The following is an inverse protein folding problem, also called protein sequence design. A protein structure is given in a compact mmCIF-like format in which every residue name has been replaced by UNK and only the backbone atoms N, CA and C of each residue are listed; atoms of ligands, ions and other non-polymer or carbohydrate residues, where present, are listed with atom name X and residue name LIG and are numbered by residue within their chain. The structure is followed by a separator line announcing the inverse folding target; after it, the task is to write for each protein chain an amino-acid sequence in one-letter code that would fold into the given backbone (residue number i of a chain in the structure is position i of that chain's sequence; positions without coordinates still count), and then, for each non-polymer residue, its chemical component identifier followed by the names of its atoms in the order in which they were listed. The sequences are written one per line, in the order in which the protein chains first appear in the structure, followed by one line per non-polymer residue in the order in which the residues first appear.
data_IF_777855242130
#
_entry.id   IF_777855242130
#
_cell.length_a   1.000
_cell.length_b   1.000
_cell.length_c   1.000
_cell.angle_alpha   90.00
_cell.angle_beta   90.00
_cell.angle_gamma   90.00
#
_symmetry.space_group_name_H-M   'P 1'
#
loop_
_entity.id
_entity.type
_entity.pdbx_description
1 polymer ?
#
# COMPACT_ATOMS: atom_id res chain seq x y z
N UNK A 1 -14.84 6.15 -12.72
CA UNK A 1 -13.60 5.82 -11.90
C UNK A 1 -13.72 5.62 -10.60
N UNK A 2 -14.99 6.49 -10.10
CA UNK A 2 -15.23 7.00 -8.67
C UNK A 2 -15.57 5.03 -8.29
N UNK A 3 -16.38 4.28 -8.76
CA UNK A 3 -16.71 2.69 -8.39
C UNK A 3 -15.60 2.35 -8.10
N UNK A 4 -14.35 2.31 -9.09
CA UNK A 4 -13.68 1.70 -9.44
C UNK A 4 -12.43 2.28 -7.54
N UNK A 5 -12.14 3.44 -7.60
CA UNK A 5 -12.01 4.01 -6.06
C UNK A 5 -12.36 3.34 -5.24
N UNK A 6 -13.31 3.42 -4.79
CA UNK A 6 -14.08 1.95 -4.05
C UNK A 6 -14.07 0.77 -3.64
N UNK A 7 -13.88 0.47 -5.19
CA UNK A 7 -13.86 -0.95 -4.49
C UNK A 7 -12.33 -1.26 -4.61
N UNK A 8 -11.63 -1.06 -4.98
CA UNK A 8 -10.06 -0.94 -4.18
C UNK A 8 -10.05 -0.55 -2.67
N UNK A 9 -10.99 0.08 -2.50
CA UNK A 9 -10.94 0.66 -1.03
C UNK A 9 -11.42 -0.70 0.24
N UNK A 10 -12.62 -1.07 -0.57
CA UNK A 10 -13.28 -2.55 0.08
C UNK A 10 -12.54 -3.67 -0.58
N UNK A 11 -11.53 -3.74 -1.58
CA UNK A 11 -10.76 -4.72 -1.65
C UNK A 11 -9.26 -4.42 -0.34
N UNK A 12 -9.28 -3.84 -0.20
CA UNK A 12 -8.06 -3.34 1.29
C UNK A 12 -8.65 -3.28 2.44
N UNK A 13 -9.72 -3.38 2.66
CA UNK A 13 -10.93 -3.97 3.43
C UNK A 13 -10.92 -4.79 4.22
N UNK A 14 -10.68 -5.72 2.91
CA UNK A 14 -10.94 -7.41 3.45
C UNK A 14 -10.01 -8.01 3.11
N UNK A 15 -8.26 -7.30 3.23
CA UNK A 15 -7.48 -7.32 3.10
C UNK A 15 -6.81 -7.26 4.39
N UNK A 16 -6.97 -6.06 5.00
CA UNK A 16 -6.59 -5.70 6.07
C UNK A 16 -7.26 -6.49 6.93
N UNK A 17 -8.20 -7.05 6.96
CA UNK A 17 -9.10 -8.41 8.00
C UNK A 17 -8.10 -9.46 7.67
N UNK A 18 -7.97 -9.63 6.81
CA UNK A 18 -7.02 -11.14 6.96
C UNK A 18 -5.81 -10.70 7.70
N UNK A 19 -4.78 -10.15 7.12
CA UNK A 19 -4.01 -9.25 7.98
C UNK A 19 -3.73 -9.13 9.28
N UNK A 20 -4.79 -8.08 9.81
CA UNK A 20 -4.66 -7.41 10.99
C UNK A 20 -5.71 -7.87 11.74
N UNK A 21 -7.11 -8.84 11.35
CA UNK A 21 -8.16 -8.95 12.89
C UNK A 21 -7.71 -10.81 12.86
N UNK A 22 -8.18 -11.42 11.52
CA UNK A 22 -8.23 -12.86 12.01
C UNK A 22 -7.46 -13.82 10.47
N UNK A 23 -6.30 -14.56 10.73
CA UNK A 23 -5.78 -14.90 9.35
C UNK A 23 -6.34 -16.06 9.05
N UNK A 24 -6.06 -16.75 7.56
CA UNK A 24 -6.62 -17.89 7.01
C UNK A 24 -6.41 -18.92 8.18
N UNK A 25 -5.65 -19.06 9.29
CA UNK A 25 -5.62 -20.30 10.15
C UNK A 25 -6.46 -20.06 11.36
N UNK A 26 -7.12 -18.89 11.63
CA UNK A 26 -7.74 -18.15 12.67
C UNK A 26 -6.79 -17.62 13.70
N UNK A 27 -5.40 -17.53 13.20
CA UNK A 27 -5.26 -16.57 14.64
C UNK A 27 -5.22 -15.13 14.12
N UNK A 28 -5.26 -14.49 15.45
CA UNK A 28 -5.57 -12.96 15.60
C UNK A 28 -4.55 -12.04 15.45
N UNK A 29 -4.36 -11.02 14.56
CA UNK A 29 -3.55 -9.89 14.86
C UNK A 29 -1.89 -10.66 14.49
N UNK A 30 -1.66 -11.35 13.73
CA UNK A 30 -0.70 -12.36 13.21
C UNK A 30 0.46 -11.58 12.18
N UNK A 31 -0.17 -10.80 11.79
CA UNK A 31 0.61 -9.64 10.57
C UNK A 31 1.80 -9.20 11.43
N UNK A 32 1.08 -8.70 12.76
CA UNK A 32 2.00 -7.77 13.67
C UNK A 32 3.69 -8.65 13.62
N UNK A 33 3.73 -10.03 14.66
CA UNK A 33 4.47 -10.65 14.92
C UNK A 33 5.16 -11.21 13.73
N UNK A 34 4.45 -11.42 12.49
CA UNK A 34 5.07 -11.60 11.17
C UNK A 34 6.02 -10.81 10.82
N UNK A 35 5.35 -9.84 10.94
CA UNK A 35 6.03 -8.38 9.99
C UNK A 35 7.62 -8.09 11.50
N UNK A 36 7.34 -8.31 12.33
CA UNK A 36 8.48 -7.79 13.00
C UNK A 36 9.69 -9.15 13.39
N UNK A 37 9.04 -10.52 13.17
CA UNK A 37 10.05 -11.56 12.61
C UNK A 37 11.12 -11.62 11.33
N UNK A 38 10.28 -11.26 10.74
CA UNK A 38 10.53 -11.34 9.09
C UNK A 38 11.70 -9.68 9.01
N UNK A 39 11.34 -8.72 10.02
CA UNK A 39 12.60 -7.26 9.95
C UNK A 39 14.03 -7.87 10.53
N UNK A 40 13.87 -8.94 11.89
CA UNK A 40 14.39 -9.13 12.78
C UNK A 40 15.56 -10.07 11.43
N UNK A 41 14.82 -11.30 10.78
CA UNK A 41 15.15 -12.04 10.01
C UNK A 41 16.00 -11.58 9.29
N UNK A 42 15.59 -10.53 8.22
CA UNK A 42 16.43 -9.51 7.18
C UNK A 42 17.57 -9.08 8.09
N UNK A 43 17.66 -8.33 9.20
CA UNK A 43 18.85 -7.70 10.18
C UNK A 43 19.73 -8.73 10.45
N UNK A 44 19.47 -10.02 9.99
CA UNK A 44 20.13 -11.05 11.52
C UNK A 44 20.27 -11.27 12.32
N UNK A 45 19.17 -10.77 13.17
CA UNK A 45 18.38 -10.65 14.54
C UNK A 45 18.23 -11.67 14.93
N UNK A 46 18.64 -12.78 16.64
CA UNK A 46 17.86 -13.62 17.07
C UNK A 46 17.43 -13.34 18.05
N UNK A 47 17.33 -12.18 18.30
CA UNK A 47 16.70 -11.78 19.84
C UNK A 47 15.07 -11.54 18.97
N UNK A 48 14.63 -12.14 19.47
CA UNK A 48 12.63 -12.55 19.03
C UNK A 48 12.27 -11.55 20.60
N UNK A 49 12.82 -10.99 21.09
CA UNK A 49 12.00 -10.44 22.05
C UNK A 49 12.43 -8.45 22.16
N UNK A 50 12.88 -8.32 20.60
CA UNK A 50 12.67 -7.30 19.93
C UNK A 50 12.26 -6.37 19.14
N UNK A 51 11.26 -5.78 19.56
CA UNK A 51 10.06 -4.88 18.58
C UNK A 51 10.46 -3.97 17.72
N UNK A 52 10.24 -4.46 16.51
CA UNK A 52 11.16 -2.91 15.71
C UNK A 52 9.77 -2.57 14.78
N UNK A 53 8.51 -3.06 15.33
CA UNK A 53 7.31 -2.73 14.72
C UNK A 53 6.02 -1.78 16.15
N UNK A 54 5.90 -1.37 16.12
CA UNK A 54 4.68 -1.12 17.23
C UNK A 54 3.52 -0.93 16.65
N UNK A 55 2.93 -0.95 17.74
CA UNK A 55 0.91 -1.16 17.18
C UNK A 55 0.79 -0.02 16.75
N UNK A 56 1.76 1.69 16.93
CA UNK A 56 1.30 2.76 16.79
C UNK A 56 1.72 3.11 15.38
N UNK A 57 3.55 2.14 15.00
CA UNK A 57 3.70 2.51 13.70
C UNK A 57 2.33 1.45 12.56
N UNK A 58 1.97 0.64 12.87
CA UNK A 58 1.06 -0.10 12.16
C UNK A 58 -0.26 0.38 11.84
N UNK A 59 -1.23 1.09 12.63
CA UNK A 59 -2.09 2.12 13.12
C UNK A 59 -1.66 3.04 12.14
N UNK A 60 -0.69 3.90 12.08
CA UNK A 60 -0.23 5.01 11.08
C UNK A 60 -0.07 4.66 9.75
N UNK A 61 0.69 3.46 9.61
CA UNK A 61 1.24 3.37 8.51
C UNK A 61 0.07 2.84 7.24
N UNK A 62 -1.42 2.15 7.82
CA UNK A 62 -2.87 1.96 7.51
C UNK A 62 -3.61 3.03 7.46
N UNK A 63 -3.96 4.24 8.08
CA UNK A 63 -3.93 5.34 8.03
C UNK A 63 -3.67 5.92 7.17
N UNK A 64 -2.40 6.49 6.89
CA UNK A 64 -2.13 7.19 5.74
C UNK A 64 -1.85 6.39 4.55
N UNK A 65 -1.49 5.46 4.27
CA UNK A 65 -0.96 4.55 2.76
C UNK A 65 -2.04 4.34 2.19
N UNK A 66 -3.29 3.76 2.85
CA UNK A 66 -4.33 2.92 2.45
C UNK A 66 -5.87 3.98 2.75
N UNK A 67 -5.82 4.45 3.91
CA UNK A 67 -6.85 4.90 4.15
C UNK A 67 -6.96 6.47 3.72
N UNK A 68 -5.93 6.91 3.97
CA UNK A 68 -5.75 8.25 3.64
C UNK A 68 -5.81 8.64 2.15
N UNK A 69 -4.97 7.62 1.48
CA UNK A 69 -4.87 7.48 0.04
C UNK A 69 -6.08 7.18 -0.81
N UNK A 70 -6.91 6.58 -0.17
CA UNK A 70 -8.03 5.86 -0.45
C UNK A 70 -9.49 7.15 -0.71
N UNK A 71 -9.43 7.59 0.77
CA UNK A 71 -9.90 8.71 0.34
C UNK A 71 -9.82 9.95 -0.40
N UNK A 72 -8.61 9.82 -0.25
CA UNK A 72 -8.32 11.38 -1.48
C UNK A 72 -8.73 10.50 -2.90
N UNK A 73 -8.58 9.53 -3.15
CA UNK A 73 -8.36 8.90 -4.35
C UNK A 73 -10.03 8.73 -5.06
N UNK A 74 -10.78 8.36 -4.15
CA UNK A 74 -12.39 8.38 -3.86
C UNK A 74 -13.07 9.87 -4.14
N UNK A 75 -11.75 10.88 -3.70
CA UNK A 75 -12.91 12.35 -3.04
C UNK A 75 -11.90 12.84 -5.07
N UNK A 76 -10.89 12.57 -5.24
CA UNK A 76 -10.39 13.46 -6.61
C UNK A 76 -10.57 13.00 -7.78
N UNK A 77 -10.85 11.54 -7.72
CA UNK A 77 -11.63 10.51 -8.74
C UNK A 77 -12.28 11.11 -10.08
N UNK A 78 -13.38 11.88 -9.92
CA UNK A 78 -13.81 12.40 -10.90
C UNK A 78 -13.00 13.64 -11.70
N UNK A 79 -12.22 14.32 -11.25
CA UNK A 79 -11.36 15.03 -12.52
C UNK A 79 -10.07 14.82 -12.43
N UNK A 80 -9.44 13.82 -11.32
CA UNK A 80 -7.79 13.55 -11.59
C UNK A 80 -7.58 11.85 -11.26
N UNK A 81 -7.23 11.24 -12.31
CA UNK A 81 -6.78 10.44 -12.26
C UNK A 81 -5.52 9.75 -11.25
N UNK A 82 -4.56 10.25 -11.58
CA UNK A 82 -3.06 9.61 -10.48
C UNK A 82 -3.32 9.73 -8.98
N UNK A 83 -4.46 10.21 -8.64
CA UNK A 83 -4.54 9.50 -7.07
C UNK A 83 -5.19 7.99 -6.75
N UNK A 84 -6.11 8.05 -7.65
CA UNK A 84 -6.62 6.17 -7.72
C UNK A 84 -6.05 5.48 -8.55
N UNK A 85 -4.69 5.57 -9.62
CA UNK A 85 -3.82 4.95 -10.32
C UNK A 85 -2.73 4.54 -8.83
N UNK A 86 -2.24 5.57 -8.17
CA UNK A 86 -1.44 5.73 -6.96
C UNK A 86 -2.12 4.69 -6.00
N UNK A 87 -3.24 4.55 -5.44
CA UNK A 87 -4.00 3.46 -4.42
C UNK A 87 -3.85 2.38 -5.19
N UNK A 88 -4.32 2.17 -6.59
CA UNK A 88 -4.05 0.48 -7.32
C UNK A 88 -2.34 0.18 -6.97
N UNK A 89 -1.33 0.84 -7.38
CA UNK A 89 -0.26 1.17 -7.20
C UNK A 89 0.02 0.73 -5.64
N UNK A 90 -0.18 0.73 -4.50
CA UNK A 90 -0.04 0.04 -3.28
C UNK A 90 -0.77 -1.52 -3.47
N UNK A 91 -1.60 -0.93 -3.84
CA UNK A 91 -2.40 -2.66 -3.84
C UNK A 91 -1.41 -3.45 -4.51
N UNK A 92 -0.66 -3.20 -6.10
CA UNK A 92 -0.28 -3.98 -6.21
C UNK A 92 1.27 -4.94 -5.94
N UNK A 93 1.92 -3.32 -5.39
CA UNK A 93 3.10 -3.63 -4.69
C UNK A 93 3.41 -4.53 -3.59
N UNK A 94 2.00 -3.97 -2.78
CA UNK A 94 1.53 -4.76 -1.49
C UNK A 94 1.32 -5.97 -1.52
N UNK A 95 0.79 -6.37 -2.80
CA UNK A 95 0.10 -7.75 -3.43
C UNK A 95 1.62 -8.50 -3.45
N UNK A 96 2.44 -8.23 -4.34
CA UNK A 96 3.76 -8.83 -4.82
C UNK A 96 4.63 -9.26 -3.94
N UNK A 97 4.41 -8.14 -2.68
CA UNK A 97 5.23 -8.48 -1.42
C UNK A 97 4.99 -9.57 -0.47
N UNK A 98 3.14 -9.80 -0.33
CA UNK A 98 2.86 -10.64 0.13
C UNK A 98 3.10 -12.37 -0.54
N UNK A 99 3.47 -12.36 -2.03
CA UNK A 99 3.14 -13.41 -2.68
C UNK A 99 4.99 -13.87 -3.01
N UNK A 100 5.97 -12.83 -2.90
CA UNK A 100 7.00 -12.85 -2.77
C UNK A 100 7.47 -13.22 -1.80
N UNK A 101 7.23 -12.86 -0.46
CA UNK A 101 7.27 -13.28 0.66
C UNK A 101 6.78 -15.11 0.87
N UNK A 102 5.60 -15.21 0.53
CA UNK A 102 5.02 -16.89 0.82
C UNK A 102 5.92 -17.62 -0.24
N UNK A 103 6.54 -17.40 -1.30
CA UNK A 103 7.72 -18.15 -2.04
C UNK A 103 8.57 -17.92 -1.20
N UNK A 104 9.50 -17.00 -1.02
CA UNK A 104 10.64 -17.42 -0.56
C UNK A 104 10.82 -17.74 0.73
N UNK A 105 9.61 -17.67 1.86
CA UNK A 105 9.65 -18.69 2.80
C UNK A 105 8.98 -19.93 3.06
N UNK A 106 8.90 -20.14 1.74
CA UNK A 106 7.38 -21.67 1.23
C UNK A 106 6.53 -21.80 2.41
N UNK A 107 5.77 -20.62 2.93
CA UNK A 107 4.89 -20.62 3.81
C UNK A 107 3.78 -19.62 3.97
N UNK A 108 2.90 -19.82 4.21
CA UNK A 108 1.51 -18.83 4.63
C UNK A 108 2.36 -17.58 5.07
N UNK A 109 1.62 -16.20 4.63
CA UNK A 109 1.83 -14.99 5.99
C UNK A 109 0.41 -14.80 5.70
N UNK A 110 -0.10 -13.87 6.74
CA UNK A 110 -1.03 -13.12 6.78
C UNK A 110 -1.47 -12.27 5.78
N UNK A 111 -2.49 -12.08 5.34
CA UNK A 111 -2.46 -10.86 3.73
C UNK A 111 -2.29 -11.62 2.53
N UNK A 112 -1.59 -13.20 2.20
CA UNK A 112 -1.66 -13.88 1.53
C UNK A 112 -2.92 -14.38 0.26
N UNK A 113 -3.74 -14.97 0.89
CA UNK A 113 -4.77 -15.70 0.01
C UNK A 113 -5.51 -14.04 -0.68
N UNK A 114 -5.54 -12.78 0.28
CA UNK A 114 -6.24 -11.60 -0.08
C UNK A 114 -5.45 -10.84 -1.24
N UNK A 115 -4.06 -11.05 -1.10
CA UNK A 115 -3.49 -10.65 -2.38
C UNK A 115 -3.27 -11.25 -3.53
N UNK A 116 -3.48 -12.86 -3.28
CA UNK A 116 -3.69 -13.59 -4.47
C UNK A 116 -4.71 -13.88 -5.56
N UNK A 117 -6.12 -13.59 -4.40
CA UNK A 117 -7.25 -14.23 -4.94
C UNK A 117 -8.24 -12.23 -5.39
N UNK A 118 -7.62 -11.49 -4.39
CA UNK A 118 -8.62 -10.13 -4.47
C UNK A 118 -7.46 -9.63 -5.43
N UNK A 119 -6.22 -8.73 -4.79
CA UNK A 119 -5.52 -7.54 -5.25
C UNK A 119 -4.74 -8.02 -6.29
N UNK A 120 -3.74 -8.69 -6.25
CA UNK A 120 -3.56 -9.03 -7.53
C UNK A 120 -3.90 -8.84 -8.78
N UNK A 121 -5.05 -9.76 -9.18
CA UNK A 121 -6.46 -9.90 -10.12
C UNK A 121 -6.59 -8.35 -10.33
N UNK A 122 -7.33 -7.71 -9.42
CA UNK A 122 -7.76 -6.17 -9.48
C UNK A 122 -7.08 -5.21 -10.28
N UNK A 123 -6.00 -5.47 -9.49
CA UNK A 123 -4.74 -4.04 -9.41
C UNK A 123 -4.47 -4.02 -11.07
N UNK A 124 -4.46 -5.47 -11.74
CA UNK A 124 -3.90 -6.03 -12.78
C UNK A 124 -5.44 -5.61 -14.04
N UNK A 125 -6.11 -6.18 -13.85
CA UNK A 125 -7.08 -5.60 -14.66
C UNK A 125 -7.86 -4.45 -14.48
N UNK A 126 -7.69 -3.28 -13.32
CA UNK A 126 -7.69 -1.60 -13.30
C UNK A 126 -6.66 -1.21 -14.04
N UNK A 127 -5.31 -1.44 -14.19
CA UNK A 127 -4.66 -0.67 -14.90
C UNK A 127 -4.81 -1.71 -16.49
N UNK A 128 -4.97 -2.77 -17.12
CA UNK A 128 -5.04 -2.99 -18.17
C UNK A 128 -6.87 -2.44 -19.03
N UNK A 129 -7.65 -2.03 -17.66
CA UNK A 129 -9.31 -1.49 -18.00
C UNK A 129 -8.72 0.46 -18.65
N UNK A 130 -7.77 0.94 -17.58
CA UNK A 130 -7.49 2.31 -17.93
C UNK A 130 -6.28 2.79 -18.87
N UNK A 131 -5.34 1.63 -19.17
CA UNK A 131 -4.54 1.69 -20.40
C UNK A 131 -5.37 1.33 -21.75
N UNK A 132 -6.68 0.62 -22.20
CA UNK A 132 -7.08 0.45 -22.76
C UNK A 132 -8.30 1.41 -23.33
N UNK A 133 -9.04 2.34 -22.25
CA UNK A 133 -9.40 3.61 -22.61
C UNK A 133 -8.88 4.38 -22.80
N UNK A 134 -7.68 4.94 -21.88
CA UNK A 134 -6.87 6.13 -22.27
C UNK A 134 -5.37 5.76 -22.27
N UNK A 135 -4.88 5.37 -23.55
CA UNK A 135 -3.19 4.72 -23.55
C UNK A 135 -2.34 5.54 -23.14
N UNK A 136 -3.24 7.20 -23.37
CA UNK A 136 -2.04 8.34 -22.75
C UNK A 136 -1.57 8.39 -21.39
N UNK A 137 -2.61 7.56 -20.91
CA UNK A 137 -1.94 7.43 -19.11
C UNK A 137 -0.71 6.57 -18.55
N UNK A 138 -0.19 5.93 -19.99
CA UNK A 138 0.55 5.03 -19.90
C UNK A 138 2.12 5.82 -18.68
N UNK A 139 2.22 6.86 -18.95
CA UNK A 139 3.57 7.64 -18.11
C UNK A 139 3.00 7.56 -16.27
N UNK A 140 1.24 8.09 -16.26
CA UNK A 140 0.88 8.04 -15.20
C UNK A 140 0.49 6.84 -14.38
N UNK A 141 1.00 5.58 -15.42
CA UNK A 141 0.51 3.79 -14.41
C UNK A 141 2.16 3.61 -14.25
N UNK A 142 3.08 4.15 -14.85
CA UNK A 142 4.18 3.72 -14.37
C UNK A 142 5.21 4.78 -13.02
N UNK A 143 4.64 5.76 -12.94
CA UNK A 143 4.90 6.78 -12.16
C UNK A 143 4.17 6.51 -10.61
N UNK A 144 2.85 5.76 -10.96
CA UNK A 144 1.90 5.44 -9.94
C UNK A 144 2.62 4.38 -9.24
N UNK A 145 3.46 3.17 -9.68
CA UNK A 145 4.11 2.24 -9.66
C UNK A 145 5.58 2.75 -8.56
N UNK A 146 6.06 3.26 -9.22
CA UNK A 146 7.13 3.78 -9.15
C UNK A 146 6.96 4.66 -7.82
N UNK A 147 5.51 5.18 -7.40
CA UNK A 147 5.22 5.88 -6.24
C UNK A 147 4.92 5.23 -5.44
N UNK A 148 4.39 3.62 -5.55
CA UNK A 148 3.91 2.48 -4.92
C UNK A 148 5.25 1.99 -4.18
N UNK A 149 6.09 1.48 -4.97
CA UNK A 149 7.64 1.15 -4.62
C UNK A 149 8.12 1.80 -3.37
N UNK A 150 8.23 3.08 -3.85
CA UNK A 150 9.33 4.63 -3.00
C UNK A 150 8.06 4.28 -1.60
N UNK A 151 6.92 3.84 -1.49
CA UNK A 151 5.78 4.41 -0.26
C UNK A 151 6.39 2.94 0.79
N UNK A 152 6.80 1.70 -0.23
CA UNK A 152 6.58 0.60 0.27
C UNK A 152 8.35 0.84 0.93
N UNK A 153 9.28 1.02 0.18
CA UNK A 153 10.95 1.35 0.64
C UNK A 153 10.81 2.43 1.97
N UNK A 154 10.02 3.75 1.85
CA UNK A 154 10.09 4.41 3.04
C UNK A 154 9.40 3.49 4.26
N UNK A 155 8.58 3.18 4.03
CA UNK A 155 7.69 2.30 5.34
C UNK A 155 8.92 1.64 6.03
N UNK A 156 9.57 0.42 4.83
CA UNK A 156 10.41 -0.52 5.80
C UNK A 156 11.85 0.37 5.73
N UNK A 157 12.34 1.19 5.38
CA UNK A 157 13.52 2.11 5.56
C UNK A 157 13.40 2.73 6.73
N UNK A 158 11.95 3.30 6.53
CA UNK A 158 11.67 3.94 7.94
C UNK A 158 11.43 3.60 9.22
N UNK A 159 10.98 2.97 9.03
CA UNK A 159 11.14 1.79 10.47
C UNK A 159 12.00 0.92 11.22
N UNK A 160 13.24 0.38 10.19
CA UNK A 160 14.59 0.60 10.42
C UNK A 160 15.50 1.67 11.03
N UNK A 161 15.23 2.46 10.48
CA UNK A 161 15.85 3.69 10.91
C UNK A 161 15.50 4.58 12.19
N UNK A 162 14.16 4.10 12.07
CA UNK A 162 13.55 5.12 13.77
C UNK A 162 13.86 4.12 14.82
N UNK A 163 13.46 2.42 14.90
CA UNK A 163 13.25 1.80 15.50
C UNK A 163 14.51 0.55 15.86
N UNK A 164 15.42 0.41 14.99
CA UNK A 164 16.65 -0.14 14.59
C UNK A 164 18.48 1.26 15.38
N UNK A 165 17.89 1.63 13.91
CA UNK A 165 19.37 2.33 14.48
C UNK A 165 18.93 3.78 15.19
N UNK A 166 17.89 3.57 15.64
CA UNK A 166 17.69 5.00 16.30
C UNK A 166 17.53 6.59 16.38
N UNK A 167 17.91 6.48 14.84
CA UNK A 167 18.46 8.05 13.91
C UNK A 167 17.51 8.80 13.96
N UNK A 168 16.74 8.78 13.56
CA UNK A 168 15.27 9.54 13.73
C UNK A 168 14.21 9.09 14.75
N UNK A 169 13.60 9.86 15.29
CA UNK A 169 12.31 9.82 16.32
C UNK A 169 11.13 9.15 15.21
N UNK A 170 10.51 8.31 15.91
CA UNK A 170 9.51 7.40 15.57
C UNK A 170 7.62 8.89 14.59
N UNK A 171 7.74 9.40 15.78
CA UNK A 171 6.88 10.79 15.23
C UNK A 171 7.79 11.63 13.59
N UNK A 172 8.66 11.66 13.28
CA UNK A 172 9.51 12.35 12.26
C UNK A 172 9.26 11.05 11.30
N UNK A 173 9.18 9.78 11.63
CA UNK A 173 8.71 8.99 10.53
C UNK A 173 6.91 8.78 10.37
N UNK A 174 6.60 9.27 10.93
CA UNK A 174 4.90 9.27 10.65
C UNK A 174 4.84 10.45 9.94
N UNK A 175 5.41 11.43 10.23
CA UNK A 175 4.92 12.61 9.68
C UNK A 175 5.14 12.93 8.23
N UNK A 176 6.80 11.64 8.09
CA UNK A 176 6.90 11.47 6.58
C UNK A 176 5.96 10.16 5.77
N UNK A 177 5.60 9.34 6.42
CA UNK A 177 4.17 8.51 5.82
C UNK A 177 2.83 9.25 5.57
N UNK A 178 2.77 10.04 6.31
CA UNK A 178 1.35 10.71 6.18
C UNK A 178 1.85 12.10 4.90
N UNK A 179 2.96 12.41 4.71
CA UNK A 179 3.43 13.29 3.57
C UNK A 179 3.33 12.92 3.05
N UNK A 180 4.48 12.12 2.53
CA UNK A 180 4.16 11.10 1.09
C UNK A 180 3.14 10.66 0.94
N UNK A 181 1.62 10.02 1.72
CA UNK A 181 0.53 9.63 1.36
C UNK A 181 -0.03 10.66 0.43
N UNK A 182 0.40 12.21 0.54
CA UNK A 182 -0.64 13.26 -0.03
C UNK A 182 0.05 13.36 -1.02
N UNK A 183 1.18 13.02 -1.69
CA UNK A 183 1.84 13.82 -2.52
C UNK A 183 1.43 13.43 -3.91
N UNK A 184 0.69 12.28 -4.17
CA UNK A 184 -0.42 11.49 -5.50
C UNK A 184 -1.46 12.94 -5.79
N UNK A 185 -1.85 13.67 -4.98
CA UNK A 185 -2.78 14.70 -5.08
C UNK A 185 -2.13 15.95 -5.98
N UNK A 186 -0.87 15.95 -5.96
CA UNK A 186 0.12 17.30 -6.71
C UNK A 186 0.61 16.87 -7.70
N UNK A 187 0.74 15.67 -8.01
CA UNK A 187 1.21 15.31 -8.95
C UNK A 187 0.07 14.61 -10.34
N UNK A 188 0.31 15.00 -11.83
CA UNK A 188 -0.51 15.06 -13.05
C UNK A 188 -1.75 15.48 -12.97
N UNK A 189 -1.42 16.98 -11.77
CA UNK A 189 -2.72 18.02 -12.59
C UNK A 189 -3.00 18.60 -13.55
N UNK A 190 -3.69 17.86 -14.18
CA UNK A 190 -3.90 18.39 -15.66
C UNK A 190 -5.67 19.22 -15.57
N UNK A 191 -5.67 20.50 -16.06
CA UNK A 191 -7.08 20.96 -15.97
C UNK A 191 -7.84 20.00 -16.51
N UNK A 192 -8.93 19.26 -16.07
CA UNK A 192 -10.10 19.25 -17.04
C UNK A 192 -10.45 19.81 -17.97
N UNK A 193 -10.34 19.62 -19.71
CA UNK A 193 -10.74 20.10 -21.12
C UNK A 193 -12.43 19.81 -20.87
N UNK A 194 -12.91 20.57 -19.87
CA UNK A 194 -14.41 20.98 -20.25
C UNK A 194 -14.51 20.98 -21.55
N UNK A 195 -15.01 19.65 -22.15
CA UNK A 195 -15.49 19.65 -23.65
C UNK A 195 -16.76 19.86 -23.97
N UNK A 196 -16.96 21.62 -23.67
CA UNK A 196 -18.02 21.82 -24.15
C UNK A 196 -18.87 21.37 -25.59
N UNK A 197 -19.02 20.90 -25.47
CA UNK A 197 -19.56 20.30 -26.41
C UNK A 197 -21.48 21.19 -26.83
N UNK A 198 -21.43 22.35 -27.48
CA UNK A 198 -22.40 23.14 -28.35
C UNK A 198 -23.09 22.50 -28.91
#
# INVERSE_FOLDING_TARGET
MQLMSVLLLVAYLIHQFEEHWIDFFGNYYAFYDYLNTLLLSVLGVQDSSLMLVSPAAIFVINTSLVWLVGIIAIWRSPNHLFPVLAMNGIILVNAISHILSGIVNLSYNPGLLTAIAIFMPLAIAFYRKVLQINPIAKPQVIASLVWAILAHVILIAGLIMANWFRLVPESVYFAMLVAWSVVPVFLFVTPVQQNTKT
#
